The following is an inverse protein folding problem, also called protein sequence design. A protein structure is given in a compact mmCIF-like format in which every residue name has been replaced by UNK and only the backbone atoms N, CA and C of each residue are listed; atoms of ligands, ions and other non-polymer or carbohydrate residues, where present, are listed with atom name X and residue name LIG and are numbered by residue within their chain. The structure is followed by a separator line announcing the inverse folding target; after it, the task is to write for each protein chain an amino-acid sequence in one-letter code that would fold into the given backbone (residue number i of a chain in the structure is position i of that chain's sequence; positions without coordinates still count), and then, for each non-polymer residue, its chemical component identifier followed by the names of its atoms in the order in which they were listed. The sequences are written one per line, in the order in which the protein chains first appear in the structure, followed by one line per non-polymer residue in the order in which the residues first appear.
data_IF_642371032685
#
_entry.id   IF_642371032685
#
_cell.length_a   1.000
_cell.length_b   1.000
_cell.length_c   1.000
_cell.angle_alpha   90.00
_cell.angle_beta   90.00
_cell.angle_gamma   90.00
#
_symmetry.space_group_name_H-M   'P 1'
#
loop_
_entity.id
_entity.type
_entity.pdbx_description
1 polymer ?
#
# COMPACT_ATOMS: atom_id res chain seq x y z
N UNK A 1 7.21 19.01 -20.03
CA UNK A 1 6.33 19.19 -19.32
C UNK A 1 6.57 18.13 -17.74
N UNK A 2 6.59 18.33 -16.95
CA UNK A 2 6.81 17.87 -15.31
C UNK A 2 7.47 16.66 -15.74
N UNK A 3 8.95 16.63 -15.01
CA UNK A 3 9.16 15.17 -14.62
C UNK A 3 8.86 15.44 -13.09
N UNK A 4 7.47 14.82 -13.04
CA UNK A 4 7.21 15.01 -11.37
C UNK A 4 8.12 13.56 -10.43
N UNK A 5 8.60 14.19 -9.36
CA UNK A 5 9.20 13.15 -8.81
C UNK A 5 8.65 12.20 -8.52
N UNK A 6 8.82 11.00 -8.52
CA UNK A 6 7.60 9.62 -8.43
C UNK A 6 7.56 9.82 -6.76
N UNK A 7 6.43 10.59 -6.44
CA UNK A 7 6.16 10.62 -5.11
C UNK A 7 5.24 9.43 -4.84
N UNK A 8 6.42 9.11 -3.56
CA UNK A 8 6.06 7.19 -2.80
C UNK A 8 5.24 7.24 -1.85
N UNK A 9 4.04 6.86 -1.73
CA UNK A 9 3.17 7.60 -0.14
C UNK A 9 2.89 5.84 0.27
N UNK A 10 2.69 5.87 1.64
CA UNK A 10 2.53 4.56 2.38
C UNK A 10 0.70 4.34 1.71
N UNK A 11 0.64 2.91 1.71
CA UNK A 11 -0.91 2.22 1.84
C UNK A 11 -2.24 3.31 2.48
N UNK A 12 -1.65 3.68 4.25
CA UNK A 12 -2.20 4.18 4.78
C UNK A 12 -2.64 5.90 4.40
N UNK A 13 -1.49 6.87 3.83
CA UNK A 13 -1.72 8.03 3.27
C UNK A 13 -2.70 7.72 2.09
N UNK A 14 -2.51 7.17 1.14
CA UNK A 14 -3.49 6.45 -0.08
C UNK A 14 -4.90 6.60 0.17
N UNK A 15 -4.82 5.87 1.49
CA UNK A 15 -6.62 5.64 2.28
C UNK A 15 -6.78 6.96 2.84
N UNK A 16 -5.82 7.70 3.09
CA UNK A 16 -6.20 9.14 3.79
C UNK A 16 -6.92 10.35 2.83
N UNK A 17 -6.14 10.14 2.29
CA UNK A 17 -6.03 11.01 0.77
C UNK A 17 -7.52 10.56 0.11
N UNK A 18 -8.10 9.68 0.10
CA UNK A 18 -9.53 9.09 -0.32
C UNK A 18 -10.45 9.26 0.78
N UNK A 19 -10.09 9.81 2.33
CA UNK A 19 -10.86 9.61 3.61
C UNK A 19 -11.44 8.73 3.82
N UNK A 20 -11.13 7.14 3.37
CA UNK A 20 -11.69 5.88 3.79
C UNK A 20 -11.22 5.94 5.16
N UNK A 21 -12.05 4.81 5.97
CA UNK A 21 -11.65 4.05 6.87
C UNK A 21 -10.78 2.98 6.82
N UNK A 22 -10.25 2.25 7.32
CA UNK A 22 -9.59 0.89 7.41
C UNK A 22 -10.83 -0.40 6.94
N UNK A 23 -12.09 0.00 7.47
CA UNK A 23 -13.22 -1.13 7.34
C UNK A 23 -13.83 -1.18 5.92
N UNK A 24 -14.14 0.76 5.60
CA UNK A 24 -14.42 0.66 4.13
C UNK A 24 -13.16 0.64 2.52
N UNK A 25 -11.98 0.82 2.76
CA UNK A 25 -11.37 0.48 2.28
C UNK A 25 -10.95 -1.05 2.16
N UNK A 26 -10.77 -1.79 2.87
CA UNK A 26 -10.98 -3.50 2.49
C UNK A 26 -12.12 -3.90 2.44
N UNK A 27 -13.43 -3.55 2.25
CA UNK A 27 -14.40 -3.94 1.54
C UNK A 27 -14.37 -3.76 0.33
N UNK A 28 -14.27 -2.83 -0.06
CA UNK A 28 -14.00 -1.76 -1.45
C UNK A 28 -12.73 -2.89 -2.19
N UNK A 29 -11.79 -3.24 -1.35
CA UNK A 29 -11.00 -4.21 -1.88
C UNK A 29 -11.05 -5.87 -1.78
N UNK A 30 -12.01 -5.87 -1.20
CA UNK A 30 -12.67 -7.34 -0.92
C UNK A 30 -11.81 -8.42 -0.31
N UNK A 31 -11.20 -7.35 0.87
CA UNK A 31 -10.27 -7.82 1.79
C UNK A 31 -10.38 -7.52 3.66
N UNK A 32 -10.01 -8.24 4.21
CA UNK A 32 -10.50 -7.56 5.82
C UNK A 32 -9.73 -6.27 6.29
N UNK A 33 -10.49 -5.88 7.30
CA UNK A 33 -9.52 -4.81 7.88
C UNK A 33 -8.14 -5.20 8.16
N UNK A 34 -8.24 -6.17 8.81
CA UNK A 34 -7.04 -7.03 9.41
C UNK A 34 -5.78 -7.31 8.49
N UNK A 35 -6.56 -7.67 7.66
CA UNK A 35 -5.58 -7.98 6.18
C UNK A 35 -4.76 -6.75 5.84
N UNK A 36 -5.83 -5.72 5.65
CA UNK A 36 -5.35 -4.09 5.25
C UNK A 36 -4.64 -3.71 6.42
N UNK A 37 -4.78 -3.89 7.47
CA UNK A 37 -4.18 -3.03 8.68
C UNK A 37 -2.43 -3.90 8.43
N UNK A 38 -2.54 -5.52 8.02
CA UNK A 38 -1.27 -6.13 7.88
C UNK A 38 -0.09 -5.33 6.94
N UNK A 39 -1.04 -4.87 5.52
CA UNK A 39 -0.56 -4.52 4.56
C UNK A 39 0.28 -2.87 4.68
N UNK A 40 -0.54 -2.42 5.68
CA UNK A 40 -0.05 -1.07 6.04
C UNK A 40 1.35 -0.96 6.64
N UNK A 41 1.05 -1.99 7.66
CA UNK A 41 2.15 -2.24 8.43
C UNK A 41 3.21 -3.02 8.28
N UNK A 42 3.42 -3.58 6.77
CA UNK A 42 3.98 -4.24 6.23
C UNK A 42 4.82 -5.54 6.78
N UNK A 43 3.61 -6.33 7.62
CA UNK A 43 3.26 -7.58 7.96
C UNK A 43 3.07 -8.14 7.42
N UNK A 44 2.26 -8.69 5.84
CA UNK A 44 2.02 -9.28 5.03
C UNK A 44 1.80 -8.34 3.62
N UNK A 45 1.98 -9.06 2.58
CA UNK A 45 1.93 -8.21 1.35
C UNK A 45 0.35 -8.90 0.58
N UNK A 46 0.00 -7.74 -0.68
CA UNK A 46 -1.12 -8.59 -1.26
C UNK A 46 -0.81 -9.08 -2.41
N UNK A 47 -1.45 -9.89 -2.99
CA UNK A 47 -1.38 -10.95 -3.97
C UNK A 47 -1.72 -9.87 -5.39
N UNK A 48 -1.05 -10.74 -6.58
CA UNK A 48 -1.51 -9.57 -7.79
C UNK A 48 -3.60 -9.00 -7.63
N UNK A 49 -3.87 -10.29 -7.54
CA UNK A 49 -5.63 -9.59 -7.76
C UNK A 49 -5.72 -8.91 -6.53
N UNK A 50 -5.18 -8.33 -5.28
CA UNK A 50 -5.40 -7.46 -4.37
C UNK A 50 -5.01 -6.01 -4.87
N UNK A 51 -3.92 -6.28 -5.05
CA UNK A 51 -2.78 -5.57 -5.60
C UNK A 51 -3.64 -4.52 -6.73
N UNK A 52 -4.73 -4.96 -7.71
CA UNK A 52 -4.92 -4.14 -9.25
C UNK A 52 -6.08 -3.69 -8.29
N UNK A 53 -7.00 -4.70 -7.84
CA UNK A 53 -8.20 -3.64 -6.14
C UNK A 53 -7.32 -2.57 -5.78
N UNK A 54 -6.58 -2.84 -4.77
CA UNK A 54 -5.62 -1.36 -4.81
C UNK A 54 -5.24 -0.18 -5.40
N UNK A 55 -5.29 -0.33 -6.20
CA UNK A 55 -4.61 0.44 -7.79
C UNK A 55 -5.68 0.70 -8.08
N UNK A 56 -7.35 0.35 -8.28
CA UNK A 56 -8.43 0.62 -8.54
C UNK A 56 -9.00 1.98 -7.61
N UNK A 57 -8.98 0.76 -6.43
CA UNK A 57 -9.87 1.80 -4.99
C UNK A 57 -9.01 3.27 -4.93
N UNK A 58 -7.64 2.91 -4.58
CA UNK A 58 -7.16 4.71 -4.84
C UNK A 58 -6.48 5.08 -5.45
N UNK A 59 -6.81 4.53 -6.97
CA UNK A 59 -6.23 5.42 -7.91
C UNK A 59 -5.02 5.41 -8.05
N UNK A 60 -4.04 5.26 -7.45
CA UNK A 60 -2.75 4.89 -7.22
C UNK A 60 -2.00 3.74 -7.81
N UNK A 61 -1.41 3.89 -8.72
CA UNK A 61 -0.27 2.43 -9.10
C UNK A 61 0.86 2.00 -7.98
N UNK A 62 0.53 0.63 -7.86
CA UNK A 62 1.85 -0.20 -6.99
C UNK A 62 2.85 0.24 -6.73
N UNK A 63 3.81 0.94 -7.87
CA UNK A 63 4.64 1.59 -8.04
C UNK A 63 5.09 2.77 -6.95
N UNK A 64 3.82 3.39 -6.65
CA UNK A 64 3.93 4.52 -5.96
C UNK A 64 3.67 4.28 -4.42
N UNK A 65 2.99 2.87 -3.90
CA UNK A 65 2.48 2.92 -2.88
C UNK A 65 3.90 2.37 -1.87
N UNK A 66 4.04 2.75 -0.75
CA UNK A 66 4.59 1.77 0.20
C UNK A 66 4.09 0.88 1.02
N UNK A 67 4.22 -0.22 1.19
CA UNK A 67 4.08 -1.63 1.75
C UNK A 67 5.25 -1.45 3.13
N UNK A 68 6.27 -1.80 3.22
CA UNK A 68 7.62 -1.78 3.64
C UNK A 68 7.65 -0.55 4.97
N UNK A 69 7.93 -0.52 5.93
CA UNK A 69 8.61 0.25 6.99
C UNK A 69 9.75 0.13 6.37
N UNK A 70 10.66 1.49 6.02
CA UNK A 70 11.89 1.95 6.03
C UNK A 70 13.07 1.00 6.71
N UNK A 71 12.70 0.52 7.55
CA UNK A 71 14.19 -0.13 8.18
C UNK A 71 14.15 -1.65 7.70
N UNK A 72 13.59 -1.99 6.44
CA UNK A 72 14.19 -3.42 5.94
C UNK A 72 15.82 -3.22 5.19
N UNK A 73 16.29 -2.37 5.57
CA UNK A 73 17.93 -2.19 5.15
C UNK A 73 19.01 -2.89 5.71
N UNK A 74 18.52 -3.92 6.52
CA UNK A 74 19.15 -4.34 7.75
C UNK A 74 18.89 -5.66 7.64
N UNK A 75 19.40 -6.39 6.23
CA UNK A 75 19.97 -7.70 6.71
C UNK A 75 20.10 -8.61 5.03
N UNK A 76 20.85 -7.99 4.33
CA UNK A 76 21.73 -8.54 3.57
C UNK A 76 23.12 -8.53 3.88
N UNK A 77 23.54 -9.57 4.31
CA UNK A 77 24.73 -9.50 4.82
C UNK A 77 25.12 -10.29 3.79
N UNK A 78 25.92 -9.21 3.27
CA UNK A 78 26.82 -10.01 2.15
C UNK A 78 27.49 -10.80 2.58
N UNK A 79 27.22 -11.80 2.23
CA UNK A 79 28.70 -12.84 3.07
C UNK A 79 29.27 -13.39 1.42
#
# INVERSE_FOLDING_TARGET
MLQSAKTRFTLKTAREMKKYTQEEAAKLIGISADTLGNYERGKSYPDVPVLRKIEEVYGVPYERLIFLPLDYDKTVNII
#
